data_IF_362116404791
#
_entry.id   IF_362116404791
#
_cell.length_a   1.000
_cell.length_b   1.000
_cell.length_c   1.000
_cell.angle_alpha   90.00
_cell.angle_beta   90.00
_cell.angle_gamma   90.00
#
_symmetry.space_group_name_H-M   'P 1'
#
loop_
_entity.id
_entity.type
_entity.pdbx_description
1 polymer ?
#
# COMPACT_ATOMS: atom_id res chain seq x y z
N UNK A 1 9.95 15.21 -29.52
CA UNK A 1 10.05 14.79 -27.47
C UNK A 1 8.66 15.37 -27.61
N UNK A 2 7.62 13.89 -27.39
CA UNK A 2 6.29 13.77 -27.01
C UNK A 2 6.47 13.29 -25.87
N UNK A 3 5.92 14.51 -24.80
CA UNK A 3 5.98 14.28 -23.15
C UNK A 3 4.82 13.52 -23.16
N UNK A 4 4.75 12.73 -21.87
CA UNK A 4 3.46 12.08 -21.34
C UNK A 4 2.97 13.37 -20.41
N UNK A 5 1.71 13.61 -20.78
CA UNK A 5 0.71 14.46 -19.50
C UNK A 5 0.75 13.71 -18.37
N UNK A 6 1.75 14.24 -16.64
CA UNK A 6 0.76 14.02 -15.84
C UNK A 6 -0.23 14.39 -15.16
N UNK A 7 -0.76 15.34 -16.15
CA UNK A 7 -2.21 15.77 -15.87
C UNK A 7 -3.52 15.11 -16.38
N UNK A 8 -3.26 14.34 -17.26
CA UNK A 8 -4.57 13.53 -17.56
C UNK A 8 -3.97 12.62 -18.38
N UNK A 9 -2.87 11.76 -18.52
CA UNK A 9 -2.10 10.79 -18.76
C UNK A 9 -1.70 10.78 -20.26
N UNK A 10 -2.25 11.16 -21.23
CA UNK A 10 -2.58 11.32 -22.25
C UNK A 10 -0.76 11.85 -23.23
N UNK A 11 -0.51 11.10 -23.39
CA UNK A 11 1.08 11.48 -24.88
C UNK A 11 0.57 12.85 -25.57
N UNK A 12 1.43 13.31 -26.01
CA UNK A 12 1.53 14.31 -27.05
C UNK A 12 1.43 15.55 -26.64
N UNK A 13 2.10 16.18 -24.99
CA UNK A 13 1.84 17.11 -24.30
C UNK A 13 2.28 16.87 -22.97
N UNK A 14 2.93 18.14 -22.35
CA UNK A 14 3.25 18.08 -20.87
C UNK A 14 1.91 18.60 -20.03
N UNK A 15 2.07 18.23 -18.71
CA UNK A 15 1.44 19.00 -17.51
C UNK A 15 1.18 20.69 -18.18
N UNK A 16 2.07 21.09 -18.58
CA UNK A 16 2.04 22.82 -18.56
C UNK A 16 1.16 23.29 -20.01
N UNK A 17 1.24 22.36 -20.90
CA UNK A 17 0.33 22.69 -21.93
C UNK A 17 -1.45 21.92 -21.90
N UNK A 18 -1.51 21.59 -20.88
CA UNK A 18 -2.36 20.81 -20.91
C UNK A 18 -3.69 21.20 -20.42
N UNK A 19 -4.81 20.75 -21.51
CA UNK A 19 -6.20 22.01 -21.06
C UNK A 19 -7.14 21.08 -20.51
N UNK A 20 -6.81 19.43 -20.63
CA UNK A 20 -7.71 18.44 -20.17
C UNK A 20 -7.55 18.57 -18.29
N UNK A 21 -8.67 18.15 -18.09
CA UNK A 21 -9.26 18.05 -15.99
C UNK A 21 -8.13 17.05 -15.91
N UNK A 22 -7.98 17.35 -14.67
CA UNK A 22 -7.05 16.54 -13.77
C UNK A 22 -7.45 15.23 -13.64
N UNK A 23 -6.60 14.15 -14.03
CA UNK A 23 -6.74 13.15 -13.24
C UNK A 23 -5.92 12.16 -12.55
N UNK A 24 -6.74 11.67 -11.32
CA UNK A 24 -6.02 10.96 -10.23
C UNK A 24 -5.31 10.20 -10.45
N UNK A 25 -3.66 9.73 -10.01
CA UNK A 25 -3.11 8.89 -10.43
C UNK A 25 -3.55 7.46 -9.24
N UNK A 26 -3.99 7.93 -8.33
CA UNK A 26 -4.15 6.86 -7.58
C UNK A 26 -5.94 6.29 -8.12
N UNK A 27 -6.47 6.55 -8.65
CA UNK A 27 -7.90 6.17 -8.78
C UNK A 27 -8.30 6.00 -10.21
N UNK A 28 -7.65 6.82 -11.29
CA UNK A 28 -7.61 7.14 -12.55
C UNK A 28 -9.00 7.80 -12.68
N UNK A 29 -9.51 8.84 -12.04
CA UNK A 29 -10.68 9.20 -12.05
C UNK A 29 -10.73 11.08 -12.39
N UNK A 30 -11.04 11.38 -13.06
CA UNK A 30 -10.83 12.90 -13.45
C UNK A 30 -11.87 14.06 -12.62
N UNK A 31 -11.48 14.87 -12.13
CA UNK A 31 -11.36 15.84 -10.68
C UNK A 31 -11.07 16.32 -9.87
N UNK A 32 -9.98 15.59 -10.08
CA UNK A 32 -9.12 15.31 -8.44
C UNK A 32 -7.82 15.14 -8.57
N UNK A 33 -6.71 15.65 -7.85
CA UNK A 33 -5.20 15.19 -8.12
C UNK A 33 -5.24 14.09 -6.75
N UNK A 34 -4.09 13.21 -7.26
CA UNK A 34 -3.87 12.44 -6.27
C UNK A 34 -3.80 12.93 -4.37
N UNK A 35 -3.60 14.09 -4.34
CA UNK A 35 -3.64 14.77 -2.82
C UNK A 35 -5.14 14.70 -2.44
N UNK A 36 -5.72 15.07 -3.07
CA UNK A 36 -7.53 15.11 -3.12
C UNK A 36 -8.34 13.93 -3.26
N UNK A 37 -7.51 12.54 -3.36
CA UNK A 37 -8.12 11.56 -3.76
C UNK A 37 -8.63 11.25 -2.20
N UNK A 38 -10.24 10.93 -2.33
CA UNK A 38 -10.95 10.17 -1.21
C UNK A 38 -10.72 8.76 -0.79
N UNK A 39 -10.31 8.37 -1.67
CA UNK A 39 -9.71 7.18 -2.44
C UNK A 39 -8.88 6.30 -1.02
N UNK A 40 -9.30 5.32 -0.22
CA UNK A 40 -8.29 4.31 0.52
C UNK A 40 -6.90 4.08 0.25
N UNK A 41 -5.72 4.22 0.65
CA UNK A 41 -4.79 4.38 0.02
C UNK A 41 -4.29 2.15 -0.21
N UNK A 42 -5.17 1.98 1.02
CA UNK A 42 -4.82 0.59 0.69
C UNK A 42 -6.06 0.01 0.06
N UNK A 43 -6.06 -1.17 -1.02
CA UNK A 43 -7.04 -2.02 -1.12
C UNK A 43 -7.72 -3.22 -0.14
N UNK A 44 -7.01 -2.96 1.01
CA UNK A 44 -7.25 -4.14 2.09
C UNK A 44 -8.82 -3.77 2.96
N UNK A 45 -9.40 -4.56 2.86
CA UNK A 45 -10.70 -4.64 3.59
C UNK A 45 -10.49 -3.93 4.85
N UNK A 46 -11.49 -3.22 5.66
CA UNK A 46 -11.46 -2.03 6.87
C UNK A 46 -11.13 -2.98 8.09
N UNK A 47 -11.47 -4.06 8.21
CA UNK A 47 -11.33 -5.05 8.77
C UNK A 47 -9.90 -5.43 9.24
N UNK A 48 -8.74 -5.35 7.94
CA UNK A 48 -7.48 -6.03 8.30
C UNK A 48 -6.94 -4.74 8.21
N UNK A 49 -7.38 -3.45 7.58
CA UNK A 49 -6.34 -2.21 8.02
C UNK A 49 -6.50 -2.25 9.75
N UNK A 50 -7.77 -2.41 10.43
CA UNK A 50 -7.53 -2.18 12.06
C UNK A 50 -7.19 -3.62 12.57
N UNK A 51 -7.20 -4.40 11.93
CA UNK A 51 -6.37 -5.64 12.90
C UNK A 51 -4.65 -5.45 12.70
N UNK A 52 -4.79 -4.76 11.58
CA UNK A 52 -3.05 -4.87 11.00
C UNK A 52 -2.63 -3.18 12.03
N UNK A 53 -3.33 -2.63 12.14
CA UNK A 53 -3.42 -1.37 13.12
C UNK A 53 -3.40 -1.67 14.64
N UNK A 54 -4.15 -2.27 15.15
CA UNK A 54 -4.25 -3.32 16.69
C UNK A 54 -2.73 -4.19 16.87
N UNK A 55 -2.36 -4.77 16.01
CA UNK A 55 -1.39 -5.84 16.09
C UNK A 55 0.24 -4.76 16.42
N UNK A 56 0.12 -3.92 15.50
CA UNK A 56 1.19 -2.83 15.52
C UNK A 56 0.86 -2.12 16.65
N UNK A 57 -0.08 -1.35 17.19
CA UNK A 57 0.12 -1.04 18.60
C UNK A 57 0.73 -2.28 20.03
N UNK A 58 0.33 -3.21 19.98
CA UNK A 58 -0.07 -4.11 20.56
C UNK A 58 1.90 -4.43 21.17
N UNK A 59 2.61 -4.41 19.26
CA UNK A 59 3.92 -5.11 19.00
C UNK A 59 4.96 -3.54 19.84
N UNK A 60 4.33 -2.33 19.97
CA UNK A 60 4.90 -1.27 20.30
C UNK A 60 5.00 -1.32 22.29
N UNK A 61 3.78 -1.55 22.94
CA UNK A 61 3.49 -2.27 24.40
C UNK A 61 4.74 -3.31 24.23
N UNK A 62 4.74 -4.48 23.74
CA UNK A 62 5.51 -5.32 24.11
C UNK A 62 6.81 -4.74 24.55
N UNK A 63 7.61 -5.85 25.91
CA UNK A 63 8.46 -5.68 26.40
C UNK A 63 9.30 -6.05 25.13
N UNK A 64 10.79 -5.87 24.76
CA UNK A 64 12.03 -6.66 23.95
C UNK A 64 12.06 -7.94 24.13
N UNK A 65 11.67 -8.74 23.17
CA UNK A 65 11.49 -10.33 23.12
C UNK A 65 13.00 -10.89 23.52
N UNK A 66 13.10 -11.90 24.78
CA UNK A 66 14.49 -12.17 24.98
C UNK A 66 15.08 -12.81 24.05
N UNK A 67 16.21 -12.44 23.48
CA UNK A 67 17.02 -12.98 22.43
C UNK A 67 17.22 -14.35 22.52
N UNK A 68 17.10 -15.26 23.66
CA UNK A 68 17.48 -16.35 23.73
C UNK A 68 16.60 -17.74 24.13
N UNK A 69 14.91 -16.99 23.27
CA UNK A 69 14.63 -18.37 23.86
C UNK A 69 14.17 -19.06 22.32
N UNK A 70 15.15 -20.08 22.24
CA UNK A 70 15.20 -20.99 21.15
C UNK A 70 13.85 -22.01 21.10
N UNK A 71 13.23 -21.91 20.13
CA UNK A 71 11.97 -22.90 19.96
C UNK A 71 12.72 -23.87 19.17
N UNK A 72 12.64 -25.12 20.32
CA UNK A 72 13.03 -26.19 19.99
C UNK A 72 11.64 -26.76 19.53
N UNK A 73 11.30 -26.89 18.42
CA UNK A 73 10.22 -28.03 17.69
C UNK A 73 11.40 -29.32 17.52
N UNK A 74 9.61 -30.19 17.91
CA UNK A 74 10.00 -31.73 17.82
C UNK A 74 10.35 -31.75 16.41
N UNK A 75 11.43 -32.55 16.10
CA UNK A 75 11.62 -33.33 14.87
C UNK A 75 10.20 -33.65 14.55
N UNK A 76 10.61 -33.46 12.30
CA UNK A 76 9.28 -34.51 11.66
C UNK A 76 9.00 -35.76 12.18
N UNK A 77 7.80 -36.36 12.24
CA UNK A 77 8.08 -38.16 11.79
C UNK A 77 8.65 -38.67 10.94
N UNK A 78 9.85 -39.77 10.74
CA UNK A 78 9.91 -40.03 9.56
C UNK A 78 8.67 -40.45 8.56
N UNK A 79 9.79 -40.42 7.27
CA UNK A 79 8.32 -40.70 6.69
C UNK A 79 8.20 -42.33 6.50
N UNK A 80 6.56 -42.86 5.94
CA UNK A 80 6.40 -43.75 6.17
C UNK A 80 7.15 -45.28 5.28
N UNK A 81 7.68 -44.95 4.47
CA UNK A 81 8.43 -45.55 3.56
C UNK A 81 9.43 -44.50 2.47
#
# INVERSE_FOLDING_TARGET
MMGLCFKCFEEGHFKLDCTNKVVCLRCKLPGHESKDCKRPRSPLPEEELRRSTAAKVARKDQPPRPSGAVVTHPPPPPPPW
#
